data_IF_806606340174
#
_entry.id   IF_806606340174
#
_cell.length_a   1.000
_cell.length_b   1.000
_cell.length_c   1.000
_cell.angle_alpha   90.00
_cell.angle_beta   90.00
_cell.angle_gamma   90.00
#
_symmetry.space_group_name_H-M   'P 1'
#
loop_
_entity.id
_entity.type
_entity.pdbx_description
1 polymer ?
#
# COMPACT_ATOMS: atom_id res chain seq x y z
N UNK A 1 31.58 -29.54 31.74
CA UNK A 1 31.12 -28.33 30.60
C UNK A 1 32.46 -27.19 30.77
N UNK A 2 33.53 -27.64 30.11
CA UNK A 2 34.79 -26.81 30.19
C UNK A 2 34.76 -25.59 29.44
N UNK A 3 34.84 -24.45 30.65
CA UNK A 3 35.23 -23.05 29.51
C UNK A 3 37.01 -22.99 29.33
N UNK A 4 37.50 -23.01 28.42
CA UNK A 4 38.59 -22.47 28.52
C UNK A 4 38.89 -21.27 28.29
N UNK A 5 39.33 -20.43 29.64
CA UNK A 5 40.16 -19.52 29.64
C UNK A 5 41.42 -19.07 28.94
N UNK A 6 41.87 -18.39 28.27
CA UNK A 6 43.45 -17.86 27.98
C UNK A 6 43.24 -16.20 28.41
N UNK A 7 43.89 -15.89 28.93
CA UNK A 7 44.15 -14.30 29.43
C UNK A 7 45.04 -14.21 28.58
N UNK A 8 44.59 -13.41 28.05
CA UNK A 8 45.68 -12.08 26.97
C UNK A 8 46.19 -11.34 27.93
N UNK A 9 47.64 -11.09 28.18
CA UNK A 9 48.32 -9.51 29.24
C UNK A 9 46.81 -8.15 29.29
N UNK A 10 46.12 -8.14 28.07
CA UNK A 10 45.60 -6.67 27.91
C UNK A 10 44.10 -6.57 29.13
N UNK A 11 44.47 -7.23 29.80
CA UNK A 11 42.85 -7.66 31.00
C UNK A 11 41.88 -7.85 29.99
N UNK A 12 41.89 -8.18 28.91
CA UNK A 12 41.11 -8.79 28.01
C UNK A 12 40.44 -10.56 28.56
N UNK A 13 39.20 -10.62 28.61
CA UNK A 13 38.97 -12.46 29.14
C UNK A 13 38.26 -12.98 28.01
N UNK A 14 39.09 -13.65 26.91
CA UNK A 14 38.57 -14.51 26.06
C UNK A 14 37.46 -15.53 26.48
N UNK A 15 36.53 -16.06 25.72
CA UNK A 15 35.69 -17.06 26.40
C UNK A 15 34.87 -17.56 24.94
N UNK A 16 35.10 -18.82 24.35
CA UNK A 16 34.55 -19.08 23.52
C UNK A 16 33.06 -19.29 23.81
N UNK A 17 31.39 -19.07 22.95
CA UNK A 17 30.53 -19.43 22.98
C UNK A 17 29.57 -20.11 22.22
N UNK A 18 29.09 -21.09 21.89
CA UNK A 18 28.40 -21.90 20.85
C UNK A 18 26.87 -21.24 20.68
N UNK A 19 27.05 -20.86 19.39
CA UNK A 19 25.45 -20.35 19.02
C UNK A 19 25.12 -20.97 18.49
N UNK A 20 23.65 -21.61 18.23
CA UNK A 20 23.25 -22.42 17.31
C UNK A 20 22.66 -21.63 16.12
N UNK A 21 23.19 -22.19 14.60
CA UNK A 21 23.06 -21.75 13.63
C UNK A 21 22.07 -21.30 13.10
N UNK A 22 20.70 -21.89 13.84
CA UNK A 22 19.09 -21.84 13.41
C UNK A 22 18.50 -20.25 14.42
N UNK A 23 19.25 -19.96 15.09
CA UNK A 23 18.78 -18.68 15.75
C UNK A 23 19.93 -17.14 15.20
N UNK A 24 20.79 -17.57 14.24
CA UNK A 24 21.55 -16.37 13.56
C UNK A 24 20.37 -15.82 12.19
N UNK A 25 20.03 -14.67 12.31
CA UNK A 25 19.13 -13.73 11.49
C UNK A 25 20.42 -12.94 10.72
N UNK A 26 20.63 -13.06 10.09
CA UNK A 26 21.74 -12.11 8.91
C UNK A 26 20.89 -11.36 8.27
N UNK A 27 20.64 -9.96 8.64
CA UNK A 27 19.66 -9.02 8.28
C UNK A 27 20.60 -8.19 7.12
N UNK A 28 20.83 -7.97 6.24
CA UNK A 28 21.51 -7.45 5.10
C UNK A 28 20.89 -5.98 4.99
N UNK A 29 21.64 -5.17 5.23
CA UNK A 29 21.33 -3.82 4.97
C UNK A 29 20.45 -3.29 3.77
N UNK A 30 19.03 -2.64 4.37
CA UNK A 30 18.14 -2.27 2.98
C UNK A 30 19.24 -1.90 1.84
N UNK A 31 18.72 -2.06 0.84
CA UNK A 31 19.17 -1.82 0.14
C UNK A 31 19.15 0.21 -0.89
N UNK A 32 20.05 0.50 -1.32
CA UNK A 32 20.26 1.93 -1.53
C UNK A 32 19.37 2.54 -2.94
N UNK A 33 18.84 1.34 -3.57
CA UNK A 33 18.20 1.86 -4.62
C UNK A 33 16.76 0.90 -4.08
N UNK A 34 15.95 1.85 -5.09
CA UNK A 34 14.38 1.30 -5.04
C UNK A 34 14.08 0.77 -6.54
N UNK A 35 13.44 -0.38 -7.11
CA UNK A 35 13.37 -0.84 -8.28
C UNK A 35 11.90 -1.47 -7.93
N UNK A 36 11.19 -1.89 -9.51
CA UNK A 36 10.09 -2.26 -9.35
C UNK A 36 10.10 -3.83 -8.38
N UNK A 37 11.18 -4.54 -8.68
CA UNK A 37 11.50 -5.61 -7.84
C UNK A 37 11.55 -5.84 -6.26
N UNK A 38 11.76 -5.04 -5.94
CA UNK A 38 12.18 -4.62 -4.51
C UNK A 38 11.19 -3.70 -3.76
N UNK A 39 10.73 -2.40 -4.01
CA UNK A 39 9.97 -1.51 -3.80
C UNK A 39 8.94 -1.87 -3.05
N UNK A 40 8.41 -3.11 -3.00
CA UNK A 40 7.32 -3.25 -2.16
C UNK A 40 7.89 -4.25 -0.73
N UNK A 41 9.02 -5.28 -1.44
CA UNK A 41 9.26 -5.48 0.08
C UNK A 41 10.32 -5.11 0.96
N UNK A 42 10.54 -3.71 0.33
CA UNK A 42 11.12 -2.30 1.22
C UNK A 42 10.61 -1.37 1.69
N UNK A 43 9.25 -0.85 1.08
CA UNK A 43 8.34 0.03 1.21
C UNK A 43 7.00 -0.36 1.88
N UNK A 44 6.57 -1.53 1.30
CA UNK A 44 5.03 -1.86 1.26
C UNK A 44 4.14 -1.48 0.43
N UNK A 45 5.01 -0.88 -0.77
CA UNK A 45 3.92 -0.02 -1.89
C UNK A 45 3.83 -0.87 -2.49
N UNK A 46 2.89 -1.19 -3.24
CA UNK A 46 2.88 -2.00 -4.54
C UNK A 46 3.79 -1.35 -5.70
N UNK A 47 3.94 -2.78 -6.30
CA UNK A 47 4.90 -2.07 -8.02
C UNK A 47 4.04 -0.88 -8.78
N UNK A 48 2.61 -1.56 -8.84
CA UNK A 48 1.87 -0.50 -9.63
C UNK A 48 1.71 1.06 -9.10
N UNK A 49 1.74 1.42 -7.99
CA UNK A 49 1.36 2.55 -7.19
C UNK A 49 2.70 3.25 -7.18
N UNK A 50 3.99 2.91 -7.00
CA UNK A 50 5.25 2.87 -7.66
C UNK A 50 5.29 3.44 -9.17
N UNK A 51 4.72 2.91 -9.80
CA UNK A 51 5.03 2.85 -11.18
C UNK A 51 4.27 4.39 -11.52
N UNK A 52 3.49 4.04 -11.34
CA UNK A 52 2.09 5.67 -11.41
C UNK A 52 2.49 6.52 -10.57
N UNK A 53 3.10 6.63 -9.52
CA UNK A 53 3.97 7.52 -8.86
C UNK A 53 4.99 8.00 -9.81
N UNK A 54 5.82 7.62 -10.29
CA UNK A 54 7.03 8.04 -10.70
C UNK A 54 6.92 8.70 -12.18
N UNK A 55 5.42 7.76 -12.85
CA UNK A 55 5.22 9.02 -14.08
C UNK A 55 4.88 10.39 -13.73
N UNK A 56 4.38 10.70 -12.91
CA UNK A 56 3.84 11.89 -12.30
C UNK A 56 4.29 12.81 -13.03
N UNK A 57 4.39 13.97 -13.87
CA UNK A 57 5.14 15.08 -14.47
C UNK A 57 5.39 15.80 -13.05
N UNK A 58 5.48 16.20 -11.95
CA UNK A 58 5.58 16.52 -11.14
C UNK A 58 6.63 15.77 -10.41
N UNK A 59 6.96 14.02 -10.50
CA UNK A 59 7.83 13.77 -9.78
C UNK A 59 8.66 14.08 -9.28
N UNK A 60 9.57 14.80 -8.23
CA UNK A 60 10.69 15.68 -8.14
C UNK A 60 11.84 14.77 -7.88
N UNK A 61 11.43 13.07 -7.59
CA UNK A 61 13.35 12.06 -7.41
C UNK A 61 13.84 12.06 -9.20
N UNK A 62 14.71 12.10 -9.06
CA UNK A 62 15.35 11.30 -10.15
C UNK A 62 14.78 9.48 -10.19
N UNK A 63 14.52 9.26 -11.30
CA UNK A 63 14.56 7.93 -11.92
C UNK A 63 15.42 8.09 -13.23
N UNK A 64 16.12 6.97 -12.34
CA UNK A 64 17.21 5.94 -13.70
C UNK A 64 16.41 5.43 -14.28
N UNK A 65 16.82 5.07 -16.08
CA UNK A 65 16.07 4.35 -16.79
C UNK A 65 17.36 3.47 -17.05
N UNK A 66 16.83 2.64 -16.82
CA UNK A 66 17.72 0.93 -17.25
C UNK A 66 16.76 -0.03 -18.26
N UNK A 67 16.67 0.71 -19.70
CA UNK A 67 16.11 -0.29 -20.86
C UNK A 67 14.30 -0.37 -20.17
N UNK A 68 13.41 -1.28 -19.85
CA UNK A 68 12.33 -1.29 -19.68
C UNK A 68 11.98 -0.53 -17.73
N UNK A 69 13.65 -1.23 -17.00
CA UNK A 69 13.84 -1.31 -15.15
C UNK A 69 13.57 0.71 -14.94
N UNK A 70 12.74 0.82 -14.21
CA UNK A 70 13.05 1.72 -13.49
C UNK A 70 13.54 1.50 -12.13
N UNK A 71 14.92 2.89 -11.55
CA UNK A 71 15.67 2.91 -10.59
C UNK A 71 15.50 4.12 -9.82
N UNK A 72 15.42 4.55 -8.26
CA UNK A 72 15.07 5.52 -7.85
C UNK A 72 16.12 5.82 -6.41
N UNK A 73 16.94 6.41 -5.93
CA UNK A 73 17.54 6.41 -5.07
C UNK A 73 16.27 6.08 -3.75
N UNK A 74 16.81 5.41 -2.87
CA UNK A 74 15.61 5.13 -1.68
C UNK A 74 15.20 6.01 -0.66
N UNK A 75 16.92 6.26 -0.23
CA UNK A 75 16.25 7.74 0.67
C UNK A 75 15.11 9.10 0.21
N UNK A 76 15.21 9.13 -1.10
CA UNK A 76 15.02 10.28 -1.67
C UNK A 76 13.52 10.34 -1.80
N UNK A 77 13.20 9.10 -2.28
CA UNK A 77 12.00 8.30 -2.73
C UNK A 77 11.25 8.11 -1.25
N UNK A 78 11.69 7.61 -0.07
CA UNK A 78 11.01 7.69 1.30
C UNK A 78 11.05 9.20 2.06
N UNK A 79 11.58 10.17 1.82
CA UNK A 79 11.22 11.14 2.16
C UNK A 79 10.23 11.95 1.49
N UNK A 80 10.48 11.60 -0.02
CA UNK A 80 9.28 11.91 -0.76
C UNK A 80 7.68 11.56 -0.46
N UNK A 81 7.86 10.26 0.14
CA UNK A 81 6.84 9.61 0.70
C UNK A 81 6.01 10.20 1.67
N UNK A 82 7.03 10.54 2.92
CA UNK A 82 6.91 10.97 4.20
C UNK A 82 6.66 12.74 3.83
N UNK A 83 7.12 13.59 2.92
CA UNK A 83 6.73 14.78 2.69
C UNK A 83 5.21 14.87 2.39
N UNK A 84 4.53 14.19 1.27
CA UNK A 84 3.39 13.53 0.54
C UNK A 84 2.16 13.07 1.88
N UNK A 85 2.47 12.42 2.57
CA UNK A 85 1.94 11.70 3.77
C UNK A 85 1.65 13.37 4.93
N UNK A 86 2.57 13.94 5.18
CA UNK A 86 2.59 15.26 5.78
C UNK A 86 1.51 16.11 4.86
N UNK A 87 1.52 16.46 3.89
CA UNK A 87 0.51 17.07 3.14
C UNK A 87 -0.90 16.80 2.97
N UNK A 88 -1.19 15.58 3.24
CA UNK A 88 -2.54 14.57 3.06
C UNK A 88 -3.04 14.83 4.73
N UNK A 89 -2.21 15.13 5.62
CA UNK A 89 -2.51 14.98 7.15
C UNK A 89 -2.62 16.53 7.50
N UNK A 90 -2.01 17.18 6.94
CA UNK A 90 -2.06 18.99 6.80
C UNK A 90 -3.69 19.78 5.90
N UNK A 91 -4.15 18.92 5.13
CA UNK A 91 -5.32 19.20 4.80
C UNK A 91 -6.32 19.26 5.68
N UNK A 92 -7.03 20.22 6.35
CA UNK A 92 -8.01 20.13 7.29
C UNK A 92 -9.12 19.15 6.89
N UNK A 93 -9.47 18.03 7.06
CA UNK A 93 -10.51 17.34 6.82
C UNK A 93 -11.77 18.23 7.55
N UNK A 94 -12.45 19.35 6.66
CA UNK A 94 -13.09 20.56 7.59
C UNK A 94 -14.56 19.87 7.37
N UNK A 95 -15.04 19.30 8.73
CA UNK A 95 -16.54 19.19 8.41
C UNK A 95 -17.28 20.53 9.05
N UNK A 96 -17.25 21.03 7.75
CA UNK A 96 -18.32 21.93 8.43
C UNK A 96 -19.83 21.48 8.74
N UNK A 97 -20.54 21.98 10.15
CA UNK A 97 -21.55 22.48 10.21
C UNK A 97 -22.77 21.43 10.67
N UNK A 98 -22.62 21.06 11.44
CA UNK A 98 -24.53 21.65 12.20
C UNK A 98 -25.78 21.63 11.16
N UNK A 99 -26.61 20.52 11.54
CA UNK A 99 -28.29 21.02 11.52
C UNK A 99 -28.17 19.98 13.21
N UNK A 100 -28.73 21.61 13.82
CA UNK A 100 -29.69 20.55 15.32
C UNK A 100 -31.25 21.08 15.11
N UNK A 101 -31.75 19.61 14.78
CA UNK A 101 -33.06 19.59 14.83
C UNK A 101 -33.52 18.04 14.91
N UNK A 102 -33.44 17.43 15.83
CA UNK A 102 -34.29 16.30 16.60
C UNK A 102 -35.83 16.55 16.44
N UNK A 103 -37.09 16.50 16.73
CA UNK A 103 -37.44 14.64 15.96
C UNK A 103 -38.57 14.71 15.20
N UNK A 104 -38.78 13.61 14.03
CA UNK A 104 -40.13 13.05 13.93
C UNK A 104 -40.21 11.88 13.51
N UNK A 105 -40.32 10.63 13.63
CA UNK A 105 -41.52 9.44 13.51
C UNK A 105 -41.05 8.59 12.43
N UNK A 106 -41.15 7.30 12.93
CA UNK A 106 -41.34 6.22 11.94
C UNK A 106 -41.58 6.15 10.30
N UNK A 107 -40.89 5.47 9.37
CA UNK A 107 -41.36 4.57 8.55
C UNK A 107 -39.93 4.09 7.41
N UNK A 108 -39.59 2.88 7.84
CA UNK A 108 -38.52 1.69 6.90
C UNK A 108 -39.58 1.82 5.69
N UNK A 109 -38.94 1.37 4.48
CA UNK A 109 -37.51 0.89 4.45
C UNK A 109 -36.89 1.27 2.81
N UNK A 110 -35.35 1.19 2.92
CA UNK A 110 -34.74 0.61 1.90
C UNK A 110 -34.36 1.98 0.51
N UNK A 111 -33.61 2.84 0.93
CA UNK A 111 -33.05 3.77 0.13
C UNK A 111 -31.42 4.72 0.34
N UNK A 112 -31.39 4.54 0.98
CA UNK A 112 -29.89 4.78 1.95
C UNK A 112 -28.98 4.19 1.24
N UNK A 113 -29.03 3.35 -0.13
CA UNK A 113 -27.10 2.99 -0.30
C UNK A 113 -27.04 4.27 -1.38
N UNK A 114 -27.94 4.64 -1.97
CA UNK A 114 -27.67 5.86 -3.01
C UNK A 114 -27.23 7.45 -2.51
N UNK A 115 -27.23 7.47 -1.31
CA UNK A 115 -26.85 8.07 -0.56
C UNK A 115 -26.00 8.78 -0.28
N UNK A 116 -25.40 7.44 0.44
CA UNK A 116 -23.86 7.25 0.85
C UNK A 116 -22.90 7.20 -0.45
N UNK A 117 -23.50 6.82 -1.56
CA UNK A 117 -23.01 6.59 -2.61
C UNK A 117 -22.96 8.44 -3.36
N UNK A 118 -23.32 9.24 -3.14
CA UNK A 118 -23.98 10.42 -3.47
C UNK A 118 -22.61 11.20 -2.69
N UNK A 119 -22.46 11.02 -1.32
CA UNK A 119 -21.63 11.88 -0.29
C UNK A 119 -20.61 11.59 -0.75
N UNK A 120 -20.09 10.24 -1.71
CA UNK A 120 -18.52 10.59 -1.85
C UNK A 120 -18.38 10.28 -3.62
N UNK A 121 -18.92 11.32 -3.92
CA UNK A 121 -19.12 11.54 -5.28
C UNK A 121 -18.98 10.81 -6.53
N UNK A 122 -19.55 9.16 -5.87
CA UNK A 122 -19.85 8.42 -6.80
C UNK A 122 -20.59 8.00 -7.61
N UNK A 123 -21.19 7.89 -8.57
CA UNK A 123 -22.86 8.01 -9.49
C UNK A 123 -22.31 6.45 -9.27
N UNK A 124 -24.06 5.80 -9.00
CA UNK A 124 -24.39 4.15 -8.87
C UNK A 124 -24.12 4.27 -10.99
N UNK A 125 -23.47 3.59 -11.37
CA UNK A 125 -23.38 3.10 -12.40
C UNK A 125 -24.88 2.10 -13.26
N UNK A 126 -25.59 2.99 -14.11
CA UNK A 126 -26.96 2.40 -14.27
C UNK A 126 -26.94 0.41 -14.95
N UNK A 127 -27.57 -0.18 -14.25
CA UNK A 127 -27.57 -1.70 -15.20
C UNK A 127 -27.98 -1.49 -16.41
N UNK A 128 -27.04 -2.52 -17.16
CA UNK A 128 -26.91 -2.32 -17.88
C UNK A 128 -27.88 -3.38 -18.51
N UNK A 129 -28.74 -3.37 -19.68
CA UNK A 129 -30.12 -4.32 -19.70
C UNK A 129 -29.58 -5.74 -20.24
N UNK A 130 -29.27 -6.42 -19.25
CA UNK A 130 -29.15 -7.63 -19.85
C UNK A 130 -29.67 -8.85 -20.58
N UNK A 131 -29.24 -8.49 -22.08
CA UNK A 131 -29.45 -9.05 -23.10
C UNK A 131 -30.11 -9.94 -22.51
N UNK A 132 -31.36 -10.52 -23.01
CA UNK A 132 -32.48 -11.73 -22.87
C UNK A 132 -31.85 -12.69 -23.95
N UNK A 133 -31.12 -13.58 -23.07
CA UNK A 133 -31.11 -14.93 -24.04
C UNK A 133 -32.43 -15.67 -24.79
N UNK A 134 -32.64 -15.61 -26.01
CA UNK A 134 -34.08 -15.75 -26.94
C UNK A 134 -33.88 -17.15 -26.70
N UNK A 135 -34.26 -18.26 -26.18
CA UNK A 135 -34.52 -19.47 -26.49
C UNK A 135 -35.56 -19.61 -27.51
N UNK A 136 -35.12 -19.96 -28.54
CA UNK A 136 -35.56 -20.54 -29.75
C UNK A 136 -36.01 -22.06 -29.51
N UNK A 137 -37.40 -22.49 -29.17
CA UNK A 137 -38.05 -23.45 -29.13
C UNK A 137 -39.25 -23.72 -30.34
N UNK A 138 -38.71 -23.83 -31.07
CA UNK A 138 -39.80 -24.02 -32.39
C UNK A 138 -39.38 -25.86 -33.10
N UNK A 139 -39.97 -26.93 -32.37
CA UNK A 139 -41.50 -27.54 -33.02
C UNK A 139 -41.56 -27.07 -34.40
N UNK A 140 -40.83 -28.46 -34.96
CA UNK A 140 -41.29 -29.65 -35.57
C UNK A 140 -43.00 -29.01 -36.98
N UNK A 141 -42.39 -29.22 -38.06
CA UNK A 141 -42.66 -29.59 -39.45
C UNK A 141 -41.71 -29.74 -40.10
N UNK A 142 -41.70 -31.29 -40.90
CA UNK A 142 -42.10 -31.92 -42.03
C UNK A 142 -42.22 -33.30 -42.09
#
# INVERSE_FOLDING_TARGET
MSIGESRSPDGNITATLSIPRGVLQLVAPPPETLSQCNVEAVTGIPRRVFLEAIRAPDFPVPVARLGKLRIVNRVAFVAWLEENARKQSATPSSPSATNDAAPTDDTAPAEHADDILGAVGLQPRPASPSRARATNRRARRV
#
